data_IF_236036109075
#
_entry.id   IF_236036109075
#
_cell.length_a   1.000
_cell.length_b   1.000
_cell.length_c   1.000
_cell.angle_alpha   90.00
_cell.angle_beta   90.00
_cell.angle_gamma   90.00
#
_symmetry.space_group_name_H-M   'P 1'
#
loop_
_entity.id
_entity.type
_entity.pdbx_description
1 polymer ?
#
# COMPACT_ATOMS: atom_id res chain seq x y z
N UNK A 1 -25.18 -16.93 -6.68
CA UNK A 1 -25.12 -15.42 -7.00
C UNK A 1 -24.27 -14.60 -6.29
N UNK A 2 -23.40 -14.09 -7.50
CA UNK A 2 -21.90 -13.74 -8.27
C UNK A 2 -21.75 -12.33 -7.63
N UNK A 3 -22.00 -11.61 -6.74
CA UNK A 3 -21.87 -10.36 -6.27
C UNK A 3 -20.05 -9.49 -6.57
N UNK A 4 -19.65 -9.92 -7.82
CA UNK A 4 -18.25 -10.11 -7.69
C UNK A 4 -17.21 -8.94 -8.29
N UNK A 5 -18.17 -7.81 -8.11
CA UNK A 5 -17.28 -6.38 -8.81
C UNK A 5 -17.77 -5.24 -8.28
N UNK A 6 -17.74 -5.72 -6.49
CA UNK A 6 -17.63 -4.10 -6.24
C UNK A 6 -15.82 -4.09 -5.81
N UNK A 7 -14.67 -3.98 -6.59
CA UNK A 7 -13.86 -3.74 -5.86
C UNK A 7 -13.41 -2.53 -5.10
N UNK A 8 -13.13 -3.19 -3.65
CA UNK A 8 -12.69 -2.20 -2.64
C UNK A 8 -11.52 -1.24 -3.30
N UNK A 9 -11.88 -0.25 -3.39
CA UNK A 9 -10.56 0.56 -3.90
C UNK A 9 -9.73 0.34 -2.42
N UNK A 10 -10.06 0.40 -1.01
CA UNK A 10 -9.00 0.36 0.04
C UNK A 10 -8.41 -0.98 0.20
N UNK A 11 -9.26 -2.26 -0.36
CA UNK A 11 -8.47 -3.32 -0.80
C UNK A 11 -7.47 -3.96 -0.93
N UNK A 12 -7.42 -2.82 -2.71
CA UNK A 12 -6.76 -2.92 -3.98
C UNK A 12 -5.62 -2.24 -3.28
N UNK A 13 -5.69 -0.56 -2.66
CA UNK A 13 -4.23 0.12 -2.03
C UNK A 13 -3.44 -0.90 -0.95
N UNK A 14 -4.40 -1.41 -0.19
CA UNK A 14 -4.07 -2.36 1.08
C UNK A 14 -2.64 -3.30 0.09
N UNK A 15 -3.27 -3.93 -0.65
CA UNK A 15 -2.33 -4.87 -1.36
C UNK A 15 -1.25 -4.46 -2.51
N UNK A 16 -1.31 -2.99 -2.42
CA UNK A 16 0.10 -2.59 -3.39
C UNK A 16 0.83 -2.16 -2.00
N UNK A 17 0.67 -1.70 -0.82
CA UNK A 17 1.16 -1.10 0.39
C UNK A 17 1.57 -2.02 0.88
N UNK A 18 0.79 -3.80 1.13
CA UNK A 18 1.49 -4.71 1.16
C UNK A 18 2.93 -5.26 0.20
N UNK A 19 3.06 -5.31 -1.16
CA UNK A 19 3.82 -5.37 -1.80
C UNK A 19 4.66 -4.52 -1.43
N UNK A 20 4.61 -3.12 -1.53
CA UNK A 20 5.48 -2.29 -1.33
C UNK A 20 6.74 -2.30 -0.54
N UNK A 21 5.78 -2.64 0.68
CA UNK A 21 6.59 -3.24 2.48
C UNK A 21 7.16 -4.47 1.89
N UNK A 22 6.89 -5.61 1.23
CA UNK A 22 7.55 -6.67 1.30
C UNK A 22 9.07 -6.07 0.35
N UNK A 23 8.85 -5.50 -0.93
CA UNK A 23 9.89 -5.02 -1.82
C UNK A 23 10.83 -4.40 -1.12
N UNK A 24 10.63 -3.36 -0.04
CA UNK A 24 11.58 -2.21 0.87
C UNK A 24 11.95 -3.41 1.58
N UNK A 25 11.53 -3.99 2.24
CA UNK A 25 12.13 -5.52 3.70
C UNK A 25 13.20 -5.95 2.69
N UNK A 26 12.95 -6.51 1.64
CA UNK A 26 13.84 -6.95 0.61
C UNK A 26 15.11 -6.36 0.50
N UNK A 27 14.83 -4.96 0.02
CA UNK A 27 15.78 -4.32 -0.29
C UNK A 27 17.10 -3.78 0.99
N UNK A 28 16.01 -3.91 2.21
CA UNK A 28 16.48 -3.34 3.63
C UNK A 28 17.74 -5.02 3.79
N UNK A 29 17.33 -5.65 3.83
CA UNK A 29 18.08 -6.88 3.84
C UNK A 29 19.37 -7.10 3.40
N UNK A 30 18.98 -6.86 1.71
CA UNK A 30 20.06 -6.90 0.97
C UNK A 30 20.94 -5.81 1.26
N UNK A 31 20.76 -4.66 1.78
CA UNK A 31 21.78 -3.62 2.48
C UNK A 31 21.14 -2.15 0.90
N UNK A 32 20.33 -2.53 0.45
CA UNK A 32 19.98 -1.20 -0.71
C UNK A 32 19.32 -0.36 -0.49
N UNK A 33 19.95 0.59 0.48
CA UNK A 33 19.20 1.81 1.69
C UNK A 33 18.48 2.60 0.43
N UNK A 34 19.25 2.88 -0.83
CA UNK A 34 18.60 3.60 -1.80
C UNK A 34 16.61 3.51 -2.06
N UNK A 35 17.11 1.86 -2.72
CA UNK A 35 15.32 1.21 -3.06
C UNK A 35 14.57 1.60 -1.43
N UNK A 36 15.23 0.54 -0.58
CA UNK A 36 14.38 0.91 0.46
C UNK A 36 13.83 2.24 0.83
N UNK A 37 14.19 3.32 1.05
CA UNK A 37 14.02 4.65 1.04
C UNK A 37 13.31 5.19 0.10
N UNK A 38 13.07 4.95 -1.01
CA UNK A 38 12.09 5.05 -2.19
C UNK A 38 11.11 4.24 -2.40
N UNK A 39 10.75 2.57 -1.92
CA UNK A 39 9.53 2.02 -1.46
C UNK A 39 9.16 2.41 -0.16
N UNK A 40 9.77 2.69 0.67
CA UNK A 40 9.44 3.26 1.52
C UNK A 40 8.34 4.75 1.72
N UNK A 41 9.27 5.45 0.84
CA UNK A 41 7.88 6.68 0.72
C UNK A 41 6.86 6.05 -0.23
N UNK A 42 7.03 5.53 -1.20
CA UNK A 42 5.63 5.11 -2.31
C UNK A 42 4.82 4.33 -0.80
N UNK A 43 5.30 3.33 -0.16
CA UNK A 43 4.66 2.91 1.04
C UNK A 43 3.85 4.06 1.62
N UNK A 44 4.01 4.80 2.34
CA UNK A 44 3.60 5.93 3.15
C UNK A 44 2.17 6.83 2.34
N UNK A 45 3.26 6.90 0.93
CA UNK A 45 1.76 7.55 -0.07
C UNK A 45 0.62 7.02 -0.13
N UNK A 46 0.62 5.23 -0.55
CA UNK A 46 -0.35 4.70 -0.16
C UNK A 46 -1.14 4.56 1.19
N UNK A 47 -0.55 4.74 1.75
CA UNK A 47 -1.21 4.70 3.28
C UNK A 47 -1.93 5.21 3.22
N UNK A 48 -0.92 7.03 3.13
CA UNK A 48 -1.80 8.07 2.90
C UNK A 48 -3.74 8.33 2.58
N UNK A 49 -3.10 7.65 1.13
CA UNK A 49 -4.68 7.36 -0.04
C UNK A 49 -5.44 6.40 1.14
N UNK A 50 -5.21 5.34 1.14
CA UNK A 50 -6.28 4.20 2.52
C UNK A 50 -6.85 5.51 3.66
N UNK A 51 -6.05 5.80 4.51
CA UNK A 51 -6.32 6.36 5.57
C UNK A 51 -7.58 7.53 4.88
N UNK A 52 -7.37 8.55 3.80
CA UNK A 52 -8.04 9.31 3.03
C UNK A 52 -9.35 8.97 2.55
N UNK A 53 -9.20 7.44 1.98
CA UNK A 53 -10.49 7.07 1.55
C UNK A 53 -11.52 6.10 2.77
N UNK A 54 -10.72 6.02 4.06
CA UNK A 54 -11.28 5.70 4.82
C UNK A 54 -12.39 6.84 5.78
N UNK A 55 -11.57 7.65 5.82
CA UNK A 55 -12.24 9.43 6.53
C UNK A 55 -13.21 9.29 5.52
N UNK A 56 -13.23 9.50 4.30
CA UNK A 56 -14.51 9.47 3.06
C UNK A 56 -15.40 8.59 3.31
N UNK A 57 -15.23 7.43 3.71
CA UNK A 57 -16.36 6.05 3.83
C UNK A 57 -16.91 6.67 5.00
N UNK A 58 -16.67 7.18 5.89
CA UNK A 58 -17.36 7.21 7.33
C UNK A 58 -17.47 8.64 7.73
N UNK A 59 -17.81 9.74 6.69
CA UNK A 59 -18.25 10.83 6.72
C UNK A 59 -19.97 10.62 6.24
#
# INVERSE_FOLDING_TARGET
MFSIFKQDPIKKLNKQLSIKLEQAMNAQRNGDIRTYSQLSAEAEEIDKQIVALENKQTA
#
